data_IF_358792956102
#
_entry.id   IF_358792956102
#
_cell.length_a   1.000
_cell.length_b   1.000
_cell.length_c   1.000
_cell.angle_alpha   90.00
_cell.angle_beta   90.00
_cell.angle_gamma   90.00
#
_symmetry.space_group_name_H-M   'P 1'
#
loop_
_entity.id
_entity.type
_entity.pdbx_description
1 polymer ?
#
# COMPACT_ATOMS: atom_id res chain seq x y z
N UNK A 1 -15.02 -26.58 13.14
CA UNK A 1 -14.91 -25.65 12.22
C UNK A 1 -13.62 -24.56 12.48
N UNK A 2 -12.79 -24.21 11.41
CA UNK A 2 -12.30 -23.22 11.40
C UNK A 2 -12.58 -22.08 10.72
N UNK A 3 -12.53 -20.98 11.38
CA UNK A 3 -12.45 -19.67 10.86
C UNK A 3 -11.59 -19.11 10.51
N UNK A 4 -11.55 -18.89 9.45
CA UNK A 4 -10.51 -18.02 8.28
C UNK A 4 -11.26 -16.42 8.30
N UNK A 5 -10.76 -15.29 8.60
CA UNK A 5 -11.21 -14.25 8.15
C UNK A 5 -9.92 -13.83 7.11
N UNK A 6 -10.39 -12.33 6.26
CA UNK A 6 -8.90 -12.25 5.44
C UNK A 6 -8.50 -10.80 6.63
N UNK A 7 -9.55 -9.87 6.11
CA UNK A 7 -9.13 -8.80 7.20
C UNK A 7 -9.93 -7.79 8.20
N UNK A 8 -10.10 -7.67 8.97
CA UNK A 8 -10.91 -6.63 9.57
C UNK A 8 -10.41 -5.42 10.01
N UNK A 9 -11.79 -4.05 9.63
CA UNK A 9 -11.73 -2.97 10.54
C UNK A 9 -10.70 -3.43 12.02
N UNK A 10 -9.91 -2.33 11.80
CA UNK A 10 -9.56 -2.20 13.59
C UNK A 10 -10.13 -1.59 14.90
N UNK A 11 -10.84 -1.07 14.45
CA UNK A 11 -12.06 -0.74 15.20
C UNK A 11 -12.93 -1.70 15.66
N UNK A 12 -13.42 -2.26 15.11
CA UNK A 12 -14.57 -3.81 15.12
C UNK A 12 -13.21 -4.80 15.87
N UNK A 13 -12.04 -4.75 16.08
CA UNK A 13 -10.90 -5.86 17.19
C UNK A 13 -11.42 -5.52 18.67
N UNK A 14 -12.45 -6.07 19.36
CA UNK A 14 -13.10 -6.47 20.48
C UNK A 14 -12.41 -7.80 21.60
N UNK A 15 -12.26 -7.41 22.43
CA UNK A 15 -11.70 -9.02 23.45
C UNK A 15 -12.68 -9.86 23.10
N UNK A 16 -14.02 -9.87 22.69
CA UNK A 16 -14.67 -10.83 22.48
C UNK A 16 -15.04 -11.29 21.08
N UNK A 17 -14.73 -10.36 19.70
CA UNK A 17 -14.32 -11.30 19.10
C UNK A 17 -12.94 -12.26 18.68
N UNK A 18 -11.78 -11.27 19.46
CA UNK A 18 -10.92 -12.33 19.76
C UNK A 18 -10.83 -13.02 20.38
N UNK A 19 -11.53 -13.24 21.01
CA UNK A 19 -11.82 -14.81 21.90
C UNK A 19 -12.58 -15.48 21.00
N UNK A 20 -13.61 -14.98 20.47
CA UNK A 20 -14.64 -16.12 19.62
C UNK A 20 -13.69 -16.47 18.42
N UNK A 21 -12.61 -15.97 17.94
CA UNK A 21 -11.69 -16.36 16.93
C UNK A 21 -11.20 -17.69 17.30
N UNK A 22 -10.17 -17.06 18.60
CA UNK A 22 -9.42 -17.71 19.28
C UNK A 22 -9.85 -19.25 19.54
N UNK A 23 -10.75 -19.61 20.19
CA UNK A 23 -11.70 -20.72 20.69
C UNK A 23 -11.99 -21.08 19.15
N UNK A 24 -12.36 -20.98 17.97
CA UNK A 24 -12.45 -21.51 16.94
C UNK A 24 -10.94 -22.19 16.03
N UNK A 25 -10.23 -22.06 16.65
CA UNK A 25 -8.63 -22.25 16.31
C UNK A 25 -7.76 -21.14 15.24
N UNK A 26 -8.61 -20.04 15.34
CA UNK A 26 -7.69 -18.75 14.60
C UNK A 26 -6.80 -18.04 15.66
N UNK A 27 -5.61 -18.50 15.26
CA UNK A 27 -4.61 -18.26 15.65
C UNK A 27 -3.75 -16.46 15.55
N UNK A 28 -4.51 -16.20 14.54
CA UNK A 28 -3.89 -14.46 14.08
C UNK A 28 -4.72 -14.01 12.96
N UNK A 29 -4.85 -12.57 13.39
CA UNK A 29 -5.87 -11.70 13.19
C UNK A 29 -4.85 -10.61 12.33
N UNK A 30 -5.57 -10.26 11.05
CA UNK A 30 -5.41 -9.02 10.25
C UNK A 30 -6.08 -7.99 9.98
N UNK A 31 -5.37 -6.93 10.57
CA UNK A 31 -5.63 -5.10 10.01
C UNK A 31 -5.14 -4.53 9.05
N UNK A 32 -5.68 -3.74 8.35
CA UNK A 32 -4.98 -2.48 7.59
C UNK A 32 -5.05 -1.42 8.18
N UNK A 33 -3.78 -0.97 8.19
CA UNK A 33 -2.93 0.40 9.05
C UNK A 33 -2.87 1.18 7.77
N UNK A 34 -2.26 0.59 7.06
CA UNK A 34 -1.57 1.87 5.96
C UNK A 34 -0.24 2.20 6.09
N UNK A 35 -0.58 3.38 7.22
CA UNK A 35 1.14 3.86 7.42
C UNK A 35 0.97 4.04 9.34
N UNK A 36 2.17 3.93 10.00
CA UNK A 36 2.22 4.36 11.07
C UNK A 36 1.76 5.98 11.58
N UNK A 37 2.18 6.89 10.24
CA UNK A 37 1.87 8.31 10.33
C UNK A 37 0.65 8.69 9.75
N UNK A 38 0.19 9.28 11.06
CA UNK A 38 -1.40 10.32 11.01
C UNK A 38 -1.70 11.11 9.58
N UNK A 39 -0.57 11.47 9.60
CA UNK A 39 -0.48 12.34 8.38
C UNK A 39 -0.31 12.07 6.79
N UNK A 40 0.13 10.63 6.28
CA UNK A 40 0.35 9.57 5.59
C UNK A 40 -1.28 9.31 5.36
N UNK A 41 -2.22 8.76 6.97
CA UNK A 41 -3.29 7.82 7.12
C UNK A 41 -4.43 9.24 6.91
N UNK A 42 -4.16 10.39 6.72
CA UNK A 42 -4.96 11.51 6.32
C UNK A 42 -5.12 11.68 5.00
N UNK A 43 -3.64 11.37 4.50
CA UNK A 43 -3.52 11.91 3.05
C UNK A 43 -4.19 10.94 2.28
N UNK A 44 -4.45 9.83 2.42
CA UNK A 44 -5.24 8.31 1.45
C UNK A 44 -6.49 8.27 2.54
N UNK A 45 -7.19 9.39 3.11
CA UNK A 45 -8.21 9.65 3.91
C UNK A 45 -9.03 7.88 4.80
N UNK A 46 -7.45 7.52 5.22
CA UNK A 46 -7.85 6.68 6.33
C UNK A 46 -8.19 6.80 7.40
N UNK A 47 -9.48 7.17 8.23
CA UNK A 47 -10.04 7.70 8.72
C UNK A 47 -9.64 6.18 9.86
N UNK A 48 -8.41 6.62 10.41
CA UNK A 48 -7.76 5.84 12.00
C UNK A 48 -6.75 6.25 12.83
N UNK A 49 -7.43 6.53 14.21
CA UNK A 49 -6.33 6.91 14.94
C UNK A 49 -5.06 6.10 15.32
N UNK A 50 -4.04 6.52 16.34
CA UNK A 50 -2.94 5.88 16.55
C UNK A 50 -3.36 5.11 17.58
N UNK A 51 -4.31 5.38 18.66
CA UNK A 51 -4.58 4.89 20.05
C UNK A 51 -5.60 3.61 19.57
N UNK A 52 -6.37 4.18 17.97
CA UNK A 52 -6.96 2.59 17.90
C UNK A 52 -6.57 1.49 17.26
N UNK A 53 -5.26 1.84 16.54
CA UNK A 53 -4.07 0.33 16.22
C UNK A 53 -3.84 0.49 17.59
N UNK A 54 -3.56 0.30 18.63
CA UNK A 54 -2.81 -0.28 19.81
C UNK A 54 -4.00 -0.58 20.55
N UNK A 55 -5.15 -0.28 20.97
CA UNK A 55 -6.37 -0.87 21.19
C UNK A 55 -6.46 -1.96 20.88
N UNK A 56 -6.43 -2.32 19.70
CA UNK A 56 -6.56 -3.24 18.50
C UNK A 56 -5.24 -4.81 19.02
N UNK A 57 -4.29 -3.99 19.24
CA UNK A 57 -3.35 -5.37 19.60
C UNK A 57 -3.52 -5.47 21.04
N UNK A 58 -3.87 -4.96 22.13
CA UNK A 58 -4.15 -5.26 23.04
C UNK A 58 -5.38 -6.51 23.33
N UNK A 59 -6.46 -5.99 22.61
CA UNK A 59 -7.55 -6.61 22.65
C UNK A 59 -7.57 -8.21 21.90
N UNK A 60 -6.33 -8.14 20.82
CA UNK A 60 -6.38 -9.37 20.31
C UNK A 60 -5.33 -10.15 21.35
N UNK A 61 -4.37 -9.66 21.68
CA UNK A 61 -3.72 -10.21 23.09
C UNK A 61 -4.71 -10.98 24.13
N UNK A 62 -5.28 -9.73 24.66
CA UNK A 62 -6.66 -10.31 25.38
C UNK A 62 -7.42 -11.31 25.42
N UNK A 63 -8.03 -11.65 23.98
CA UNK A 63 -8.48 -12.04 23.86
C UNK A 63 -8.00 -13.48 23.18
N UNK A 64 -6.85 -14.30 23.52
CA UNK A 64 -5.85 -15.31 23.08
C UNK A 64 -5.35 -15.76 21.81
N UNK A 65 -5.30 -14.33 20.77
CA UNK A 65 -4.81 -14.33 19.66
C UNK A 65 -3.25 -14.63 19.70
N UNK A 66 -2.33 -14.94 18.55
CA UNK A 66 -0.38 -15.31 18.69
C UNK A 66 -0.38 -14.66 18.28
N UNK A 67 -1.11 -13.98 17.02
CA UNK A 67 -0.55 -12.83 16.39
C UNK A 67 -1.20 -12.11 15.41
N UNK A 68 -0.35 -10.78 15.33
CA UNK A 68 -1.54 -10.04 14.32
C UNK A 68 -0.42 -9.45 13.41
N UNK A 69 -1.20 -9.35 12.44
CA UNK A 69 -0.52 -9.24 11.21
C UNK A 69 -1.09 -8.25 10.67
N UNK A 70 -0.18 -6.63 10.17
CA UNK A 70 -0.96 -5.71 10.06
C UNK A 70 -0.18 -5.23 8.49
N UNK A 71 -1.12 -4.93 7.48
CA UNK A 71 -1.22 -4.18 6.08
C UNK A 71 -0.44 -2.51 5.99
N UNK A 72 0.49 -1.98 5.97
CA UNK A 72 1.00 -1.11 5.36
C UNK A 72 1.67 -0.72 3.90
N UNK A 73 1.65 0.60 3.27
CA UNK A 73 2.00 0.84 2.52
C UNK A 73 3.68 1.96 2.30
N UNK A 74 4.09 1.98 1.38
CA UNK A 74 5.17 3.28 1.53
C UNK A 74 5.00 3.51 -0.11
N UNK A 75 5.44 4.74 0.06
CA UNK A 75 5.36 5.57 -1.82
C UNK A 75 4.43 6.50 -1.72
N UNK A 76 4.00 6.40 -0.60
CA UNK A 76 2.03 7.04 -0.51
C UNK A 76 2.56 8.42 -1.11
N UNK A 77 1.97 9.37 -2.25
CA UNK A 77 2.78 10.39 -2.82
C UNK A 77 2.62 11.48 -1.46
N UNK A 78 3.52 12.64 -1.43
CA UNK A 78 3.82 13.15 0.14
C UNK A 78 4.23 12.78 1.30
N UNK A 79 4.31 11.71 1.01
CA UNK A 79 5.05 10.71 2.05
C UNK A 79 7.06 11.07 2.26
N UNK A 80 7.20 11.29 3.67
CA UNK A 80 8.34 11.64 4.11
C UNK A 80 9.50 10.67 5.02
N UNK A 81 10.73 10.80 5.35
CA UNK A 81 11.18 9.46 5.71
C UNK A 81 10.59 9.80 7.25
N UNK A 82 10.06 10.81 7.64
CA UNK A 82 9.64 10.82 9.24
C UNK A 82 8.85 10.46 9.21
N UNK A 83 7.63 10.05 7.84
CA UNK A 83 6.52 9.17 8.18
C UNK A 83 7.03 7.84 8.23
N UNK A 84 8.01 7.42 7.49
CA UNK A 84 8.53 5.89 7.70
C UNK A 84 9.30 5.45 9.15
N UNK A 85 9.71 6.95 9.36
CA UNK A 85 10.43 6.67 11.10
C UNK A 85 8.50 6.19 12.06
N UNK A 86 7.36 6.66 12.08
CA UNK A 86 6.72 6.97 12.61
C UNK A 86 6.04 5.33 12.25
N UNK A 87 5.90 4.83 11.31
CA UNK A 87 5.84 3.27 11.05
C UNK A 87 6.60 2.55 11.88
N UNK A 88 8.04 2.84 11.93
CA UNK A 88 8.94 1.56 12.85
C UNK A 88 8.29 2.22 14.65
N UNK A 89 8.07 3.53 14.91
CA UNK A 89 8.00 3.62 16.10
C UNK A 89 6.35 2.74 16.42
N UNK A 90 5.35 3.18 15.71
CA UNK A 90 3.99 2.44 15.59
C UNK A 90 4.27 1.34 16.38
N UNK A 91 5.09 0.32 15.20
CA UNK A 91 5.82 -1.09 15.14
C UNK A 91 6.21 -1.59 16.56
N UNK A 92 6.88 -0.72 17.40
CA UNK A 92 7.71 -0.40 18.20
C UNK A 92 6.57 -0.76 19.70
N UNK A 93 6.17 0.43 19.76
CA UNK A 93 4.71 0.82 20.37
C UNK A 93 3.72 -0.62 20.32
N UNK A 94 3.50 -1.01 19.38
CA UNK A 94 2.93 -2.18 19.52
C UNK A 94 3.47 -3.70 20.13
N UNK A 95 4.43 -3.17 19.82
CA UNK A 95 5.15 -4.98 20.70
C UNK A 95 5.38 -4.52 22.36
N UNK A 96 5.43 -3.37 22.49
CA UNK A 96 5.56 -3.26 23.81
C UNK A 96 3.93 -3.55 24.40
N UNK A 97 2.80 -2.73 24.25
CA UNK A 97 1.75 -2.90 24.14
C UNK A 97 1.10 -4.27 24.06
N UNK A 98 1.26 -5.12 23.41
CA UNK A 98 1.00 -6.72 23.20
C UNK A 98 1.83 -7.16 23.37
N UNK A 99 3.10 -7.66 24.25
CA UNK A 99 4.18 -8.42 24.22
C UNK A 99 4.26 -9.74 24.05
N UNK A 100 3.15 -10.64 24.00
CA UNK A 100 2.85 -11.55 23.48
C UNK A 100 2.32 -12.15 22.18
N UNK A 101 1.84 -10.91 21.54
CA UNK A 101 1.57 -10.80 19.96
C UNK A 101 2.72 -11.28 19.49
N UNK A 102 2.69 -11.75 18.11
CA UNK A 102 3.64 -11.97 17.26
C UNK A 102 3.29 -11.09 16.07
N UNK A 103 3.68 -10.08 15.94
CA UNK A 103 4.03 -8.73 15.25
C UNK A 103 4.33 -9.26 13.59
N UNK A 104 3.71 -8.64 12.63
CA UNK A 104 3.94 -8.84 11.35
C UNK A 104 3.23 -7.45 10.60
N UNK A 105 4.37 -6.91 9.63
CA UNK A 105 3.77 -6.14 8.80
C UNK A 105 4.30 -6.14 7.32
N UNK A 106 3.15 -6.78 6.80
CA UNK A 106 2.84 -6.71 4.99
C UNK A 106 3.00 -5.04 4.83
N UNK A 107 4.21 -5.26 3.74
CA UNK A 107 4.14 -3.72 3.58
C UNK A 107 4.41 -3.58 1.74
N UNK A 108 3.46 -2.76 1.18
CA UNK A 108 3.67 -2.87 -0.17
C UNK A 108 4.15 -1.54 -0.99
N UNK A 109 4.52 -0.96 -2.10
CA UNK A 109 4.76 0.25 -2.42
C UNK A 109 3.46 0.58 -3.10
N UNK A 110 2.77 2.01 -2.89
CA UNK A 110 1.67 2.39 -3.51
C UNK A 110 1.96 2.64 -4.78
N UNK A 111 0.54 1.86 -5.36
CA UNK A 111 0.94 2.08 -7.20
C UNK A 111 -0.44 3.09 -7.26
N UNK A 112 -0.68 3.63 -7.89
CA UNK A 112 -2.00 4.44 -8.40
C UNK A 112 -2.70 3.91 -9.76
N UNK A 113 -4.08 3.81 -9.30
CA UNK A 113 -5.07 3.16 -9.76
C UNK A 113 -5.94 4.24 -10.23
N UNK A 114 -6.61 3.27 -11.96
CA UNK A 114 -7.75 3.84 -12.75
C UNK A 114 -8.87 4.66 -11.65
N UNK A 115 -9.50 5.34 -11.62
CA UNK A 115 -10.43 6.18 -11.13
C UNK A 115 -9.90 6.18 -9.69
N UNK A 116 -8.86 6.48 -9.21
CA UNK A 116 -8.98 6.87 -7.93
C UNK A 116 -7.94 8.77 -7.95
N UNK A 117 -8.21 9.07 -7.03
CA UNK A 117 -7.25 10.71 -6.48
C UNK A 117 -6.03 10.78 -7.25
N UNK A 118 -5.49 9.87 -6.92
CA UNK A 118 -3.95 9.36 -6.86
C UNK A 118 -3.64 8.87 -8.49
N UNK A 119 -4.64 8.78 -9.40
CA UNK A 119 -4.52 8.37 -10.97
C UNK A 119 -3.63 9.31 -11.50
N UNK A 120 -2.76 10.37 -11.65
CA UNK A 120 -2.19 11.06 -12.35
C UNK A 120 -0.78 11.39 -11.45
N UNK A 121 -1.04 10.83 -9.94
CA UNK A 121 0.48 10.04 -9.48
C UNK A 121 1.45 8.99 -10.05
N UNK A 122 2.60 9.15 -10.03
CA UNK A 122 3.65 8.39 -10.45
C UNK A 122 3.92 6.84 -9.11
N UNK A 123 4.72 6.12 -9.63
CA UNK A 123 5.03 5.18 -8.45
C UNK A 123 6.28 6.14 -7.51
N UNK A 124 6.49 6.15 -6.76
CA UNK A 124 7.59 6.66 -6.28
C UNK A 124 9.03 5.76 -6.14
N UNK A 125 10.03 6.53 -6.61
CA UNK A 125 11.38 5.69 -6.81
C UNK A 125 11.72 5.68 -5.49
N UNK A 126 11.97 6.47 -4.25
CA UNK A 126 12.04 5.62 -2.98
C UNK A 126 11.88 4.84 -2.35
N UNK A 127 10.43 4.31 -2.71
CA UNK A 127 9.68 3.06 -1.93
C UNK A 127 10.69 2.24 -1.57
N UNK A 128 11.48 1.80 -2.72
CA UNK A 128 12.29 0.61 -2.69
C UNK A 128 13.17 0.81 -1.37
N UNK A 129 13.96 2.35 -0.99
CA UNK A 129 14.65 2.00 -0.04
C UNK A 129 13.73 2.14 0.77
N UNK A 130 12.74 2.96 1.28
CA UNK A 130 11.85 2.99 2.18
C UNK A 130 11.36 1.41 2.74
N UNK A 131 11.42 0.76 1.76
CA UNK A 131 10.82 -0.99 1.69
C UNK A 131 12.23 -1.74 2.75
N UNK A 132 13.39 -1.37 2.61
CA UNK A 132 14.55 -1.75 2.97
C UNK A 132 15.04 -1.31 4.10
N UNK A 133 14.20 0.24 4.42
CA UNK A 133 14.49 0.78 5.62
C UNK A 133 13.90 0.43 7.09
N UNK A 134 12.58 -0.12 6.55
CA UNK A 134 11.72 -0.41 7.34
C UNK A 134 12.21 -1.97 8.10
N UNK A 135 12.29 -2.76 6.57
CA UNK A 135 13.09 -4.19 7.08
C UNK A 135 14.16 -4.40 8.23
N UNK A 136 15.47 -3.62 7.53
CA UNK A 136 16.01 -3.70 8.67
C UNK A 136 15.89 -2.91 10.32
N UNK A 137 15.19 -1.91 10.08
CA UNK A 137 14.74 -1.68 11.80
C UNK A 137 13.56 -2.31 12.30
N UNK A 138 12.89 -3.04 11.62
CA UNK A 138 11.92 -3.62 12.25
C UNK A 138 12.52 -4.97 12.56
N UNK A 139 14.13 -5.73 11.98
CA UNK A 139 14.19 -7.07 12.01
C UNK A 139 14.97 -6.60 13.56
N UNK A 140 15.36 -5.96 13.70
CA UNK A 140 16.75 -5.46 14.99
C UNK A 140 15.39 -5.45 16.23
N UNK A 141 14.17 -5.16 16.27
CA UNK A 141 13.46 -4.45 17.32
C UNK A 141 12.93 -6.41 16.85
N UNK A 142 13.10 -7.30 16.47
CA UNK A 142 12.52 -8.67 16.23
C UNK A 142 10.95 -9.06 16.07
N UNK A 143 10.60 -7.88 14.87
CA UNK A 143 9.18 -7.43 14.45
C UNK A 143 9.30 -8.22 13.15
N UNK A 144 8.40 -9.22 12.45
CA UNK A 144 8.76 -9.86 11.25
C UNK A 144 8.34 -8.42 10.39
N UNK A 145 8.81 -8.63 9.39
CA UNK A 145 8.70 -7.88 8.45
C UNK A 145 8.30 -8.76 7.08
N UNK A 146 7.20 -8.27 6.36
CA UNK A 146 6.99 -9.07 4.57
C UNK A 146 7.25 -7.84 3.65
N UNK A 147 7.83 -7.92 2.87
CA UNK A 147 7.60 -6.50 2.12
C UNK A 147 7.43 -7.26 0.77
N UNK A 148 6.50 -6.60 -0.40
CA UNK A 148 6.37 -6.72 -1.48
C UNK A 148 7.20 -6.41 -2.06
N UNK A 149 7.63 -7.03 -3.26
CA UNK A 149 8.63 -6.72 -4.23
C UNK A 149 8.03 -5.03 -5.18
N UNK A 150 9.11 -4.67 -4.50
CA UNK A 150 9.32 -3.41 -5.62
C UNK A 150 9.51 -3.32 -7.34
N UNK A 151 10.16 -4.20 -7.68
CA UNK A 151 10.44 -4.39 -8.91
C UNK A 151 9.00 -4.62 -9.48
N UNK A 152 8.11 -5.95 -9.23
CA UNK A 152 7.13 -6.31 -9.49
C UNK A 152 6.09 -5.04 -9.29
N UNK A 153 5.92 -4.31 -8.18
CA UNK A 153 4.97 -3.06 -8.13
C UNK A 153 5.16 -1.85 -9.43
N UNK A 154 6.46 -1.79 -10.17
CA UNK A 154 6.81 -1.22 -10.95
C UNK A 154 5.95 -1.81 -12.48
N UNK A 155 6.37 -3.29 -12.03
CA UNK A 155 5.19 -3.94 -13.46
C UNK A 155 3.65 -3.66 -13.22
N UNK A 156 3.34 -3.98 -12.05
CA UNK A 156 2.00 -3.06 -11.40
C UNK A 156 1.20 -2.11 -12.10
N UNK A 157 2.31 -0.79 -12.00
CA UNK A 157 2.05 0.51 -12.30
C UNK A 157 1.87 0.20 -13.65
N UNK A 158 2.88 -0.41 -14.59
CA UNK A 158 2.81 -0.17 -16.00
C UNK A 158 1.24 -0.67 -16.22
N UNK A 159 0.96 -2.01 -15.91
CA UNK A 159 -0.11 -2.23 -16.25
C UNK A 159 -1.36 -1.73 -15.58
N UNK A 160 -1.53 -0.87 -15.13
CA UNK A 160 -2.79 -0.19 -14.11
C UNK A 160 -2.78 1.28 -14.83
N UNK A 161 -1.26 1.64 -15.15
CA UNK A 161 -1.46 2.95 -15.65
C UNK A 161 -1.06 3.16 -17.43
N UNK A 162 -1.31 1.91 -18.24
CA UNK A 162 -0.50 1.82 -19.66
C UNK A 162 -1.96 1.72 -20.50
N UNK A 163 -1.63 1.97 -21.62
CA UNK A 163 -2.70 2.30 -23.00
C UNK A 163 -2.62 0.60 -23.53
N UNK A 164 -3.31 0.97 -24.62
CA UNK A 164 -3.61 -0.26 -25.29
C UNK A 164 -2.60 -1.21 -25.81
N UNK A 165 -1.10 -0.46 -25.96
CA UNK A 165 -0.01 -1.05 -26.30
C UNK A 165 0.49 -2.29 -25.40
N UNK A 166 -0.15 -1.78 -24.09
CA UNK A 166 0.41 -3.07 -23.44
C UNK A 166 -0.12 -4.37 -23.15
N UNK A 167 -1.16 -4.33 -24.11
CA UNK A 167 -1.74 -6.17 -24.79
C UNK A 167 -0.41 -5.93 -25.80
N UNK A 168 -0.03 -5.78 -26.39
CA UNK A 168 1.09 -6.76 -27.19
C UNK A 168 2.42 -6.89 -26.06
N UNK A 169 2.60 -6.11 -25.50
CA UNK A 169 3.45 -5.87 -24.13
C UNK A 169 3.30 -7.48 -23.91
N UNK A 170 2.40 -7.35 -23.24
CA UNK A 170 1.55 -8.47 -22.46
C UNK A 170 1.45 -10.05 -23.08
N UNK A 171 1.40 -10.06 -24.24
CA UNK A 171 1.48 -11.11 -25.59
C UNK A 171 3.17 -11.43 -26.17
N UNK A 172 3.89 -10.68 -26.25
CA UNK A 172 5.30 -10.66 -26.09
C UNK A 172 5.76 -11.23 -24.56
N UNK A 173 5.70 -10.95 -24.08
CA UNK A 173 5.87 -10.95 -22.16
C UNK A 173 5.66 -12.61 -22.23
N UNK A 174 4.46 -13.09 -22.56
CA UNK A 174 3.84 -14.23 -22.26
C UNK A 174 5.08 -15.48 -23.04
N UNK A 175 5.61 -15.20 -24.47
CA UNK A 175 6.12 -15.79 -25.44
C UNK A 175 7.19 -15.94 -24.79
N UNK A 176 7.80 -15.02 -23.94
CA UNK A 176 9.48 -15.07 -23.34
C UNK A 176 9.44 -15.34 -22.11
N UNK A 177 8.27 -15.78 -20.95
CA UNK A 177 8.57 -16.09 -19.94
C UNK A 177 7.52 -15.14 -19.49
N UNK A 178 7.88 -15.02 -17.65
CA UNK A 178 6.68 -14.59 -16.92
C UNK A 178 7.78 -13.63 -15.71
N UNK A 179 9.10 -13.74 -16.29
CA UNK A 179 9.66 -12.82 -15.32
C UNK A 179 10.40 -11.16 -15.63
N UNK A 180 10.74 -10.37 -14.47
CA UNK A 180 10.52 -8.97 -15.03
C UNK A 180 11.85 -8.47 -16.01
N UNK A 181 12.67 -9.56 -16.44
CA UNK A 181 13.39 -9.10 -17.55
C UNK A 181 12.67 -9.00 -19.03
N UNK A 182 11.57 -10.16 -18.97
CA UNK A 182 10.89 -10.56 -20.11
C UNK A 182 9.79 -9.36 -20.48
N UNK A 183 9.46 -8.64 -19.13
CA UNK A 183 8.49 -7.49 -19.44
C UNK A 183 9.21 -5.83 -19.79
N UNK A 184 10.83 -6.58 -19.11
CA UNK A 184 11.46 -4.77 -19.78
C UNK A 184 11.77 -5.46 -21.30
N UNK A 185 12.53 -6.89 -21.79
CA UNK A 185 12.31 -7.20 -23.27
C UNK A 185 11.21 -6.97 -23.79
N UNK A 186 9.96 -7.24 -23.47
CA UNK A 186 8.72 -7.01 -24.21
C UNK A 186 8.59 -5.83 -24.69
N UNK A 187 8.32 -4.73 -23.21
CA UNK A 187 8.10 -3.54 -23.75
C UNK A 187 8.84 -2.93 -24.71
N UNK A 188 10.15 -3.37 -25.15
CA UNK A 188 11.31 -2.77 -26.03
C UNK A 188 10.64 -3.07 -27.59
N UNK A 189 10.50 -3.91 -27.51
CA UNK A 189 10.43 -4.95 -28.72
C UNK A 189 8.20 -3.94 -29.34
N UNK A 190 7.87 -3.41 -28.87
CA UNK A 190 6.65 -3.12 -29.05
C UNK A 190 6.86 -1.96 -29.85
N UNK A 191 6.41 -1.59 -30.82
CA UNK A 191 6.51 -0.09 -31.76
C UNK A 191 6.29 0.84 -31.27
N UNK A 192 6.80 2.06 -30.65
CA UNK A 192 5.89 3.46 -30.58
C UNK A 192 5.55 3.15 -28.91
N UNK A 193 5.88 1.66 -28.10
CA UNK A 193 5.22 1.69 -26.68
C UNK A 193 6.46 2.86 -25.68
N UNK A 194 6.33 3.77 -25.46
CA UNK A 194 6.87 4.27 -24.38
C UNK A 194 7.42 3.61 -23.17
N UNK A 195 9.01 4.19 -22.85
CA UNK A 195 9.40 3.45 -21.84
C UNK A 195 8.50 2.90 -20.58
N UNK A 196 9.05 1.94 -19.70
CA UNK A 196 8.17 1.45 -18.46
C UNK A 196 7.81 2.50 -17.38
N UNK A 197 9.27 3.16 -17.45
CA UNK A 197 9.70 4.94 -16.67
C UNK A 197 8.36 5.50 -16.94
N UNK A 198 7.85 5.82 -17.87
CA UNK A 198 6.92 6.52 -18.30
C UNK A 198 5.35 6.30 -17.94
N UNK A 199 5.03 5.37 -17.67
CA UNK A 199 3.97 4.80 -17.43
C UNK A 199 3.77 4.61 -15.86
N UNK A 200 5.04 4.18 -15.16
CA UNK A 200 4.91 3.65 -13.99
C UNK A 200 5.54 4.95 -12.85
N UNK A 201 6.25 5.80 -13.51
CA UNK A 201 6.83 7.09 -12.55
C UNK A 201 6.58 8.59 -12.77
N UNK A 202 5.63 8.42 -13.67
CA UNK A 202 5.94 9.85 -14.25
C UNK A 202 4.76 10.31 -13.85
N UNK A 203 4.62 11.67 -13.29
CA UNK A 203 3.45 12.49 -13.07
C UNK A 203 2.52 12.89 -13.93
N UNK A 204 1.42 12.69 -14.49
CA UNK A 204 0.86 13.10 -15.42
C UNK A 204 -0.16 14.54 -15.38
N UNK A 205 -0.23 15.51 -16.14
CA UNK A 205 -0.73 16.94 -15.70
C UNK A 205 -2.12 16.20 -15.38
N UNK A 206 -2.90 16.92 -14.23
CA UNK A 206 -4.46 16.67 -14.34
C UNK A 206 -5.48 16.73 -15.31
N UNK A 207 -5.08 17.66 -16.75
CA UNK A 207 -6.10 17.57 -17.85
C UNK A 207 -5.53 16.85 -18.81
N UNK A 208 -4.76 16.26 -18.37
CA UNK A 208 -4.27 14.85 -19.60
C UNK A 208 -5.46 14.03 -19.42
N UNK A 209 -6.06 13.94 -21.11
CA UNK A 209 -6.33 12.50 -20.97
C UNK A 209 -5.53 11.12 -20.84
N UNK A 210 -6.57 10.03 -20.17
CA UNK A 210 -6.15 8.89 -19.22
C UNK A 210 -6.32 8.16 -20.45
N UNK A 211 -5.39 6.79 -20.34
CA UNK A 211 -5.86 5.59 -21.48
C UNK A 211 -7.35 5.32 -20.71
N UNK A 212 -7.94 6.00 -19.47
CA UNK A 212 -9.27 5.04 -19.00
C UNK A 212 -10.34 6.05 -19.33
N UNK A 213 -9.93 6.87 -19.38
CA UNK A 213 -10.86 8.45 -18.90
C UNK A 213 -12.54 8.02 -20.42
N UNK A 214 -12.52 6.84 -20.86
CA UNK A 214 -13.37 6.67 -21.84
C UNK A 214 -14.46 5.54 -20.88
N UNK A 215 -13.84 5.04 -19.90
CA UNK A 215 -14.59 4.21 -18.88
C UNK A 215 -15.43 4.81 -18.20
N UNK A 216 -16.87 4.49 -17.06
CA UNK A 216 -16.97 5.45 -16.19
C UNK A 216 -17.00 4.91 -14.84
N UNK A 217 -16.48 5.46 -13.84
CA UNK A 217 -15.71 5.07 -12.86
C UNK A 217 -16.93 5.48 -12.34
N UNK A 218 -16.94 4.68 -10.40
CA UNK A 218 -17.74 5.49 -9.53
C UNK A 218 -18.19 6.64 -9.21
N UNK A 219 -16.73 7.54 -9.26
CA UNK A 219 -16.89 8.64 -8.85
C UNK A 219 -16.67 9.81 -10.70
N UNK A 220 -17.43 10.82 -10.84
CA UNK A 220 -16.77 12.12 -11.49
C UNK A 220 -15.14 12.43 -11.46
N UNK A 221 -14.92 12.96 -12.67
CA UNK A 221 -13.58 13.09 -12.34
C UNK A 221 -13.37 14.37 -11.62
N UNK A 222 -14.02 15.00 -11.40
CA UNK A 222 -13.96 16.71 -10.66
C UNK A 222 -13.94 16.40 -8.85
N UNK A 223 -14.38 15.22 -9.33
CA UNK A 223 -14.48 14.60 -7.13
C UNK A 223 -13.37 14.29 -7.32
N UNK A 224 -12.96 13.10 -7.86
CA UNK A 224 -11.14 12.64 -8.03
C UNK A 224 -10.50 14.22 -7.86
N UNK A 225 -10.88 15.00 -8.54
CA UNK A 225 -9.81 16.10 -8.85
C UNK A 225 -10.15 17.01 -7.06
N UNK A 226 -10.94 17.18 -6.47
CA UNK A 226 -10.82 17.72 -4.87
C UNK A 226 -11.02 17.13 -3.92
N UNK A 227 -10.74 15.26 -4.20
CA UNK A 227 -9.95 14.97 -3.59
C UNK A 227 -8.34 14.88 -3.39
N UNK A 228 -8.30 15.20 -4.52
CA UNK A 228 -6.50 15.12 -4.93
C UNK A 228 -6.03 16.08 -3.82
N UNK A 229 -6.90 17.64 -4.10
CA UNK A 229 -6.08 18.63 -3.65
C UNK A 229 -6.17 18.51 -1.99
N UNK A 230 -7.65 17.43 -1.58
CA UNK A 230 -7.46 17.58 0.08
C UNK A 230 -6.52 16.65 0.54
N UNK A 231 -5.92 15.42 -0.47
CA UNK A 231 -4.77 15.15 -0.07
C UNK A 231 -3.63 15.81 -0.16
N UNK A 232 -3.40 16.86 -1.02
CA UNK A 232 -2.06 17.55 -1.04
C UNK A 232 -2.11 18.42 0.43
N UNK A 233 -3.61 19.22 0.30
CA UNK A 233 -3.34 19.92 1.66
C UNK A 233 -3.01 19.35 3.10
N UNK A 234 -3.66 17.90 3.08
CA UNK A 234 -2.88 16.98 3.83
C UNK A 234 -1.56 16.96 4.37
N UNK A 235 -0.77 16.94 3.12
CA UNK A 235 0.59 16.42 2.89
C UNK A 235 1.64 17.82 3.15
N UNK A 236 0.71 18.52 3.53
CA UNK A 236 1.58 20.08 3.49
C UNK A 236 2.76 20.35 2.41
N UNK A 237 2.20 20.36 1.34
CA UNK A 237 2.34 20.56 -0.45
C UNK A 237 3.18 19.90 -0.85
N UNK A 238 3.70 18.71 0.03
CA UNK A 238 4.71 17.98 -0.30
C UNK A 238 4.15 17.32 -2.15
N UNK A 239 2.99 17.12 -2.22
CA UNK A 239 2.62 16.28 -3.42
C UNK A 239 2.74 17.72 -4.54
N UNK A 240 3.35 17.17 -5.79
CA UNK A 240 3.35 18.18 -7.06
C UNK A 240 2.03 17.76 -7.78
N UNK A 241 1.29 18.54 -7.83
CA UNK A 241 0.28 19.09 -9.13
C UNK A 241 0.79 19.59 -9.77
N UNK A 242 0.83 18.80 -10.84
CA UNK A 242 1.43 20.05 -12.32
C UNK A 242 0.72 19.81 -13.45
#
# INVERSE_FOLDING_TARGET
>A
MRLSIASVRTNTVTPELAEALSQRGTKSLTIAVESGSQRVRNIVNKKLEQDEIEMAARNAEAGGLKALKLYGMVGVPGETEADVDATIDMMIRLKKAAPKLKLTLGCSTFVPKSHTPFQWQGVDKAADKRLKRLEKELRKNGIQFRPESYKWSVVQALLSRGDRRVTEMLMRARDLGDSLSTFKRAAKEVNGMPKIDHYAHADYPVDRILPWQHLHGPLPIEVLRKHLDESVACSGNSIQTR
#
